data_IF_682486796439
#
_entry.id   IF_682486796439
#
_cell.length_a   1.000
_cell.length_b   1.000
_cell.length_c   1.000
_cell.angle_alpha   90.00
_cell.angle_beta   90.00
_cell.angle_gamma   90.00
#
_symmetry.space_group_name_H-M   'P 1'
#
loop_
_entity.id
_entity.type
_entity.pdbx_description
1 polymer ?
#
# COMPACT_ATOMS: atom_id res chain seq x y z
N UNK A 1 -41.12 -3.75 -43.19
CA UNK A 1 -39.63 -4.11 -42.97
C UNK A 1 -39.39 -5.65 -42.06
N UNK A 2 -38.87 -6.76 -43.19
CA UNK A 2 -39.07 -7.62 -42.60
C UNK A 2 -37.23 -8.01 -41.56
N UNK A 3 -37.57 -7.99 -40.46
CA UNK A 3 -36.20 -8.80 -39.63
C UNK A 3 -35.77 -9.82 -40.11
N UNK A 4 -34.48 -9.52 -40.60
CA UNK A 4 -33.65 -11.21 -40.77
C UNK A 4 -33.09 -11.43 -39.36
N UNK A 5 -33.15 -12.53 -39.21
CA UNK A 5 -33.33 -13.43 -37.96
C UNK A 5 -31.96 -13.61 -38.12
N UNK A 6 -30.76 -14.08 -37.45
CA UNK A 6 -29.74 -14.32 -37.79
C UNK A 6 -29.64 -16.03 -37.63
N UNK A 7 -29.12 -16.86 -38.95
CA UNK A 7 -29.44 -17.87 -38.83
C UNK A 7 -28.65 -18.39 -37.43
N UNK A 8 -29.72 -19.26 -36.89
CA UNK A 8 -29.44 -20.09 -35.55
C UNK A 8 -27.53 -20.26 -35.47
N UNK A 9 -27.05 -21.40 -36.63
CA UNK A 9 -25.15 -20.97 -36.50
C UNK A 9 -24.53 -20.58 -36.21
N UNK A 10 -24.91 -19.21 -36.84
CA UNK A 10 -24.00 -17.96 -36.50
C UNK A 10 -24.31 -17.13 -35.06
N UNK A 11 -25.68 -17.23 -34.85
CA UNK A 11 -25.76 -16.82 -33.55
C UNK A 11 -24.99 -17.78 -32.06
N UNK A 12 -25.16 -18.93 -32.49
CA UNK A 12 -24.01 -19.67 -31.84
C UNK A 12 -22.52 -19.75 -31.59
N UNK A 13 -22.16 -19.65 -33.10
CA UNK A 13 -21.18 -19.27 -33.16
C UNK A 13 -20.49 -17.98 -32.54
N UNK A 14 -21.03 -16.92 -32.10
CA UNK A 14 -21.20 -15.54 -31.88
C UNK A 14 -21.33 -15.75 -30.46
N UNK A 15 -21.94 -16.71 -29.55
CA UNK A 15 -21.86 -17.25 -28.19
C UNK A 15 -20.91 -17.58 -27.82
N UNK A 16 -20.25 -18.52 -28.45
CA UNK A 16 -19.07 -19.53 -28.18
C UNK A 16 -17.57 -18.58 -28.17
N UNK A 17 -17.60 -17.51 -29.10
CA UNK A 17 -16.59 -16.49 -29.27
C UNK A 17 -16.62 -15.68 -27.99
N UNK A 18 -17.92 -15.01 -28.18
CA UNK A 18 -17.49 -14.33 -26.77
C UNK A 18 -17.12 -15.11 -25.33
N UNK A 19 -17.73 -16.32 -25.10
CA UNK A 19 -17.64 -17.22 -24.18
C UNK A 19 -15.95 -17.45 -24.06
N UNK A 20 -15.32 -17.95 -25.10
CA UNK A 20 -14.01 -18.22 -25.23
C UNK A 20 -12.68 -17.17 -25.02
N UNK A 21 -13.08 -15.58 -25.74
CA UNK A 21 -12.52 -14.52 -25.21
C UNK A 21 -12.95 -14.11 -24.07
N UNK A 22 -14.18 -14.22 -23.00
CA UNK A 22 -14.20 -14.06 -21.16
C UNK A 22 -13.06 -15.48 -20.85
N UNK A 23 -13.85 -16.06 -20.64
CA UNK A 23 -12.62 -16.96 -21.08
C UNK A 23 -11.17 -16.82 -20.73
N UNK A 24 -10.21 -16.38 -21.71
CA UNK A 24 -9.29 -15.99 -22.15
C UNK A 24 -8.67 -14.79 -21.36
N UNK A 25 -9.45 -13.79 -21.37
CA UNK A 25 -9.18 -12.81 -20.69
C UNK A 25 -8.88 -12.93 -19.10
N UNK A 26 -9.91 -13.67 -18.22
CA UNK A 26 -10.07 -14.49 -16.82
C UNK A 26 -8.56 -15.26 -16.92
N UNK A 27 -7.95 -15.73 -17.56
CA UNK A 27 -6.87 -16.48 -17.46
C UNK A 27 -5.65 -15.69 -17.78
N UNK A 28 -6.36 -14.68 -18.73
CA UNK A 28 -5.11 -13.50 -18.46
C UNK A 28 -4.63 -12.61 -17.54
N UNK A 29 -5.97 -12.40 -17.07
CA UNK A 29 -5.86 -11.78 -15.41
C UNK A 29 -4.98 -12.43 -14.88
N UNK A 30 -5.35 -13.59 -14.38
CA UNK A 30 -4.84 -14.67 -13.16
C UNK A 30 -3.67 -14.66 -13.42
N UNK A 31 -3.28 -14.44 -15.08
CA UNK A 31 -1.31 -14.58 -14.89
C UNK A 31 -0.68 -13.35 -14.89
N UNK A 32 -1.45 -12.28 -14.97
CA UNK A 32 -0.75 -10.90 -14.99
C UNK A 32 -0.93 -10.48 -13.79
N UNK A 33 -1.42 -11.46 -12.57
CA UNK A 33 -1.68 -10.86 -11.21
C UNK A 33 -1.04 -11.92 -10.36
N UNK A 34 -0.12 -12.24 -10.50
CA UNK A 34 0.15 -13.25 -9.59
C UNK A 34 0.98 -12.57 -8.34
N UNK A 35 1.46 -11.40 -8.67
CA UNK A 35 2.19 -10.55 -7.59
C UNK A 35 0.87 -10.07 -6.72
N UNK A 36 -0.33 -9.58 -6.96
CA UNK A 36 -1.20 -9.24 -5.79
C UNK A 36 -1.50 -10.03 -5.24
N UNK A 37 -1.49 -11.29 -5.01
CA UNK A 37 -1.83 -12.56 -4.02
C UNK A 37 -1.02 -12.46 -3.14
N UNK A 38 1.11 -12.66 -3.41
CA UNK A 38 1.62 -12.22 -2.06
C UNK A 38 1.92 -11.25 -1.82
N UNK A 39 1.33 -9.92 -2.21
CA UNK A 39 1.12 -8.90 -1.26
C UNK A 39 0.07 -9.50 0.23
N UNK A 40 -1.16 -9.57 -0.71
CA UNK A 40 -2.25 -9.64 -0.07
C UNK A 40 -1.31 -10.62 1.16
N UNK A 41 -1.26 -11.60 1.01
CA UNK A 41 -0.70 -12.42 2.47
C UNK A 41 0.13 -11.94 3.61
N UNK A 42 1.15 -10.67 2.92
CA UNK A 42 2.03 -10.28 3.66
C UNK A 42 1.24 -8.95 4.16
N UNK A 43 0.31 -8.07 3.82
CA UNK A 43 -0.62 -7.16 4.34
C UNK A 43 -1.25 -7.88 5.60
N UNK A 44 -1.87 -9.39 5.69
CA UNK A 44 -2.82 -10.00 6.21
C UNK A 44 -1.64 -10.57 7.70
N UNK A 45 -0.78 -10.83 7.07
CA UNK A 45 0.36 -11.36 8.49
C UNK A 45 0.98 -10.43 9.08
N UNK A 46 1.32 -8.93 8.97
CA UNK A 46 1.23 -7.44 9.63
C UNK A 46 -0.11 -7.13 9.80
N UNK A 47 -1.11 -7.24 9.80
CA UNK A 47 -1.94 -6.48 9.76
C UNK A 47 -2.55 -7.65 11.13
N UNK A 48 -2.14 -9.03 10.53
CA UNK A 48 -2.49 -10.34 12.41
C UNK A 48 -1.49 -9.71 13.17
N UNK A 49 -0.07 -9.64 13.36
CA UNK A 49 0.54 -9.14 14.03
C UNK A 49 0.05 -7.98 14.98
N UNK A 50 -0.70 -6.87 14.32
CA UNK A 50 -1.15 -5.51 15.13
C UNK A 50 -2.11 -6.02 15.79
N UNK A 51 -3.39 -7.04 15.32
CA UNK A 51 -4.44 -7.12 15.69
C UNK A 51 -3.90 -7.78 17.46
N UNK A 52 -3.18 -8.61 17.28
CA UNK A 52 -2.62 -9.45 18.26
C UNK A 52 -1.63 -8.73 19.46
N UNK A 53 -1.28 -7.58 19.01
CA UNK A 53 0.17 -7.14 20.04
C UNK A 53 -0.62 -5.35 19.93
N UNK A 54 -1.92 -5.04 20.00
CA UNK A 54 -2.49 -4.17 20.11
C UNK A 54 -3.78 -3.93 20.32
N UNK A 55 -4.05 -2.77 20.96
CA UNK A 55 -5.86 -2.14 21.30
C UNK A 55 -6.38 -2.34 20.33
N UNK A 56 -7.50 -2.21 20.46
CA UNK A 56 -8.63 -2.21 19.55
C UNK A 56 -8.41 -0.87 19.29
N UNK A 57 -8.73 0.33 19.75
CA UNK A 57 -8.64 1.90 19.86
C UNK A 57 -7.36 2.49 20.05
N UNK A 58 -5.95 1.46 19.54
CA UNK A 58 -4.38 2.28 19.29
C UNK A 58 -4.46 2.85 18.13
N UNK A 59 -3.70 3.77 17.65
CA UNK A 59 -3.20 4.36 16.29
C UNK A 59 -2.13 3.22 16.13
N UNK A 60 -1.93 3.34 14.59
CA UNK A 60 -1.02 3.25 13.91
C UNK A 60 0.00 3.97 12.63
N UNK A 61 0.82 3.93 12.60
CA UNK A 61 1.23 4.93 11.26
C UNK A 61 1.91 3.66 10.09
N UNK A 62 1.43 4.14 9.00
CA UNK A 62 2.24 2.79 8.29
C UNK A 62 3.00 3.92 7.46
N UNK A 63 4.50 4.06 7.01
CA UNK A 63 5.22 4.71 6.50
C UNK A 63 5.25 3.76 5.17
N UNK A 64 5.10 4.10 3.70
CA UNK A 64 4.80 3.35 2.36
C UNK A 64 3.19 3.77 2.37
N UNK A 65 3.02 2.90 1.23
CA UNK A 65 1.65 3.15 0.45
C UNK A 65 0.56 1.38 0.65
N UNK A 66 0.96 1.45 1.83
CA UNK A 66 0.12 0.04 2.19
C UNK A 66 -0.98 0.15 3.19
N UNK A 67 -2.33 0.93 2.65
CA UNK A 67 -3.38 0.99 3.28
C UNK A 67 -4.31 0.36 3.67
N UNK A 68 -4.36 -0.84 3.48
CA UNK A 68 -4.59 -2.24 3.20
C UNK A 68 -4.23 -2.66 5.17
N UNK A 69 -3.08 -2.20 5.36
CA UNK A 69 -2.73 -2.46 6.66
C UNK A 69 -3.53 -2.26 7.84
N UNK A 70 -3.99 -0.85 7.12
CA UNK A 70 -5.35 -0.50 8.50
C UNK A 70 -6.29 -0.59 8.82
N UNK A 71 -7.01 -1.11 7.08
CA UNK A 71 -8.38 -1.41 7.05
C UNK A 71 -8.79 -3.28 7.64
N UNK A 72 -7.32 -4.04 7.35
CA UNK A 72 -7.40 -5.99 8.09
C UNK A 72 -6.72 -5.60 9.88
N UNK A 73 -6.05 -4.56 9.75
CA UNK A 73 -5.61 -4.46 11.24
C UNK A 73 -6.85 -3.95 12.07
N UNK A 74 -7.91 -3.25 11.12
CA UNK A 74 -8.61 -2.66 11.57
C UNK A 74 -8.52 -1.31 12.82
N UNK A 75 -7.24 -0.65 12.90
CA UNK A 75 -6.85 0.39 13.37
C UNK A 75 -6.72 1.79 13.20
N UNK A 76 -6.62 2.63 13.64
CA UNK A 76 -6.61 3.78 13.51
C UNK A 76 -5.63 4.64 12.71
N UNK A 77 -5.40 5.64 12.12
CA UNK A 77 -4.33 6.56 11.49
C UNK A 77 -4.06 7.06 12.66
N UNK A 78 -2.81 7.68 12.92
CA UNK A 78 -2.35 8.39 13.62
C UNK A 78 -1.79 9.77 12.75
N UNK A 79 -2.07 9.72 11.58
CA UNK A 79 -1.47 10.73 10.61
C UNK A 79 -3.21 11.07 10.06
N UNK A 80 -2.76 11.90 9.58
CA UNK A 80 -4.15 12.36 8.12
C UNK A 80 -3.81 12.12 6.78
N UNK A 81 -2.19 11.53 6.64
CA UNK A 81 -1.85 10.92 5.65
C UNK A 81 -1.98 9.03 5.21
N UNK A 82 -2.86 9.24 4.83
CA UNK A 82 -3.24 7.31 4.37
C UNK A 82 -1.49 6.46 3.99
N UNK A 83 -1.28 7.12 3.42
CA UNK A 83 0.40 7.10 2.05
C UNK A 83 1.30 8.42 2.44
N UNK A 84 2.59 8.19 2.53
CA UNK A 84 3.81 8.84 2.20
C UNK A 84 4.23 9.52 0.79
N UNK A 85 3.17 9.67 0.02
CA UNK A 85 3.36 10.00 -1.15
C UNK A 85 3.56 11.67 -1.33
N UNK A 86 3.08 12.18 -0.16
CA UNK A 86 3.40 14.21 0.10
C UNK A 86 4.63 14.23 1.02
N UNK A 87 5.36 13.00 1.63
CA UNK A 87 6.95 12.91 2.11
C UNK A 87 8.03 12.87 1.03
N UNK A 88 7.35 11.89 0.19
CA UNK A 88 8.42 11.50 -0.81
C UNK A 88 8.03 11.47 -1.95
N UNK A 89 7.25 12.61 -2.14
CA UNK A 89 7.35 13.24 -3.79
C UNK A 89 6.75 12.08 -4.61
N UNK A 90 6.38 10.91 -4.28
CA UNK A 90 5.98 9.62 -5.25
C UNK A 90 4.95 10.24 -5.83
N UNK A 91 4.69 9.89 -7.24
CA UNK A 91 3.20 10.31 -7.69
C UNK A 91 3.19 9.22 -9.08
N UNK A 92 2.22 8.42 -8.32
CA UNK A 92 1.11 7.05 -8.99
C UNK A 92 1.22 7.36 -10.61
N UNK A 93 1.55 6.95 -11.60
CA UNK A 93 1.68 6.85 -13.02
C UNK A 93 1.97 8.28 -13.69
N UNK A 94 3.38 8.57 -13.42
CA UNK A 94 4.20 9.07 -13.88
C UNK A 94 5.78 8.53 -13.87
N UNK A 95 6.46 8.19 -15.21
CA UNK A 95 7.74 8.04 -15.34
C UNK A 95 8.23 8.35 -14.05
N UNK A 96 8.07 9.29 -13.41
CA UNK A 96 8.89 9.17 -12.08
C UNK A 96 9.16 8.21 -11.00
N UNK A 97 7.84 7.52 -11.00
CA UNK A 97 7.52 6.58 -9.88
C UNK A 97 8.23 5.02 -10.64
N UNK A 98 8.84 4.72 -11.89
CA UNK A 98 9.45 3.60 -12.16
C UNK A 98 10.87 4.25 -12.35
N UNK A 99 11.37 5.24 -11.54
CA UNK A 99 12.75 5.47 -11.17
C UNK A 99 12.64 5.79 -9.84
N UNK A 100 11.93 5.17 -9.07
CA UNK A 100 11.92 5.54 -7.36
C UNK A 100 11.78 6.61 -6.77
N UNK A 101 10.70 7.67 -7.51
CA UNK A 101 10.04 8.87 -6.70
C UNK A 101 10.73 10.18 -7.79
N UNK A 102 10.48 10.77 -7.26
CA UNK A 102 10.63 12.92 -7.14
C UNK A 102 12.76 12.88 -7.17
N UNK A 103 13.43 12.86 -7.21
CA UNK A 103 14.88 13.04 -7.14
C UNK A 103 15.02 14.26 -7.05
N UNK A 104 14.12 15.09 -7.37
CA UNK A 104 14.40 16.85 -7.11
C UNK A 104 13.39 17.07 -6.08
N UNK A 105 12.42 16.09 -5.38
CA UNK A 105 11.82 16.38 -4.59
C UNK A 105 10.41 17.59 -4.59
N UNK A 106 10.01 17.69 -5.97
CA UNK A 106 9.42 19.24 -6.70
C UNK A 106 7.99 18.79 -6.04
N UNK A 107 7.50 17.17 -6.45
CA UNK A 107 6.03 17.28 -5.94
C UNK A 107 5.87 16.97 -4.10
N UNK A 108 6.66 17.56 -3.47
CA UNK A 108 6.65 17.20 -1.88
C UNK A 108 6.05 18.61 -1.60
N UNK A 109 4.96 18.73 -1.13
CA UNK A 109 3.81 19.75 -0.41
C UNK A 109 4.84 20.84 0.85
N UNK A 110 5.18 21.79 0.60
CA UNK A 110 6.18 22.29 1.49
C UNK A 110 5.63 22.12 3.40
N UNK A 111 4.39 21.82 3.55
CA UNK A 111 3.94 22.27 4.77
C UNK A 111 3.79 20.18 5.29
N UNK A 112 4.07 19.43 4.59
CA UNK A 112 3.24 18.44 4.56
C UNK A 112 4.01 16.96 5.45
N UNK A 113 5.74 17.91 5.80
CA UNK A 113 6.44 17.63 6.78
C UNK A 113 6.02 17.91 8.22
N UNK A 114 5.39 18.76 8.44
CA UNK A 114 4.95 19.49 9.06
C UNK A 114 4.22 19.24 9.83
N UNK A 115 3.10 18.93 9.18
CA UNK A 115 1.88 18.18 9.14
C UNK A 115 1.80 16.88 9.50
N UNK A 116 2.53 15.99 9.02
CA UNK A 116 3.00 15.04 9.52
C UNK A 116 3.82 14.81 10.60
N UNK A 117 4.53 15.44 10.86
CA UNK A 117 5.53 15.32 12.46
C UNK A 117 4.32 15.74 13.34
N UNK A 118 3.65 16.77 13.24
CA UNK A 118 2.83 17.36 14.39
C UNK A 118 2.04 15.99 14.09
N UNK A 119 1.13 15.84 13.64
CA UNK A 119 0.32 14.11 13.55
C UNK A 119 0.60 13.10 14.18
N UNK A 120 1.97 12.96 13.98
CA UNK A 120 2.65 12.40 15.09
C UNK A 120 3.01 12.06 16.52
N UNK A 121 3.33 13.36 16.52
CA UNK A 121 3.30 14.04 17.87
C UNK A 121 2.49 13.81 18.93
N UNK A 122 1.44 14.41 18.28
CA UNK A 122 -0.46 14.79 18.94
C UNK A 122 -0.57 12.69 18.95
N UNK A 123 -0.77 12.41 18.07
CA UNK A 123 -1.39 11.04 18.49
C UNK A 123 -0.58 10.14 18.35
N UNK A 124 0.83 9.72 18.61
CA UNK A 124 1.74 8.90 18.85
C UNK A 124 1.04 7.64 19.05
N UNK A 125 1.46 7.57 18.09
CA UNK A 125 1.13 5.75 17.44
C UNK A 125 1.64 4.67 17.93
N UNK A 126 0.61 3.81 18.34
CA UNK A 126 1.46 2.81 19.30
C UNK A 126 2.05 1.99 18.28
N UNK A 127 2.20 1.54 17.03
CA UNK A 127 3.06 0.88 16.52
C UNK A 127 3.84 1.85 14.98
N UNK A 128 4.63 1.81 14.85
CA UNK A 128 5.00 2.35 13.21
C UNK A 128 5.23 1.09 12.50
N UNK A 129 5.41 0.83 11.28
CA UNK A 129 5.11 0.05 10.10
C UNK A 129 5.34 0.73 9.43
N UNK A 130 7.00 -0.02 9.11
CA UNK A 130 8.19 0.69 7.61
C UNK A 130 7.67 -0.36 6.60
N UNK A 131 6.50 -0.24 6.07
CA UNK A 131 6.09 -0.70 5.10
C UNK A 131 7.08 -0.74 3.77
N UNK A 132 7.59 0.31 3.31
CA UNK A 132 8.95 0.75 2.47
C UNK A 132 10.15 0.10 2.51
N UNK A 133 10.31 -1.11 4.08
CA UNK A 133 11.51 -1.11 3.88
C UNK A 133 11.16 -2.65 3.54
N UNK A 134 9.94 -3.29 3.95
CA UNK A 134 9.73 -4.46 3.97
C UNK A 134 8.96 -5.07 2.41
N UNK A 135 9.19 -3.51 1.18
CA UNK A 135 9.34 -4.05 -0.04
C UNK A 135 7.60 -4.86 -0.64
N UNK A 136 6.46 -4.25 0.37
CA UNK A 136 5.39 -4.28 0.05
C UNK A 136 4.51 -3.79 -1.07
N UNK A 137 5.31 -2.33 -1.36
CA UNK A 137 4.36 -1.52 -2.12
C UNK A 137 6.04 -1.28 -3.03
N UNK A 138 5.95 -0.20 -4.26
CA UNK A 138 6.43 0.08 -5.30
C UNK A 138 7.52 1.41 -4.19
N UNK A 139 7.88 1.59 -3.07
CA UNK A 139 8.35 2.05 -2.16
C UNK A 139 9.64 1.86 -1.49
N UNK A 140 10.21 0.72 -2.41
CA UNK A 140 11.42 -0.13 -1.42
C UNK A 140 12.40 0.90 -1.36
N UNK A 141 12.75 2.16 -2.27
CA UNK A 141 13.89 3.13 -2.57
C UNK A 141 13.56 4.54 -1.33
N UNK A 142 12.58 3.86 -0.49
CA UNK A 142 11.86 5.06 0.43
C UNK A 142 11.90 4.79 1.83
N UNK A 143 12.61 3.78 2.57
CA UNK A 143 12.30 3.00 3.69
C UNK A 143 12.84 4.68 5.13
N UNK A 144 12.27 4.26 6.08
CA UNK A 144 12.19 5.27 6.81
C UNK A 144 13.63 5.66 7.15
N UNK A 145 14.84 4.65 7.09
CA UNK A 145 16.16 4.80 7.37
C UNK A 145 16.55 6.20 6.28
N UNK A 146 15.74 6.29 4.97
CA UNK A 146 16.22 7.47 3.99
C UNK A 146 15.76 8.56 4.63
N UNK A 147 14.90 8.66 5.15
CA UNK A 147 14.19 9.99 5.98
C UNK A 147 14.78 10.25 7.05
N UNK A 148 15.76 11.58 7.24
CA UNK A 148 16.53 11.82 8.47
C UNK A 148 15.30 12.47 9.56
N UNK A 149 14.18 13.15 9.35
CA UNK A 149 13.09 13.47 9.91
C UNK A 149 12.47 12.56 10.87
N UNK A 150 11.82 11.27 10.20
CA UNK A 150 11.51 10.51 10.37
C UNK A 150 11.77 9.27 11.25
N UNK A 151 13.48 9.21 10.47
CA UNK A 151 14.15 8.53 11.33
C UNK A 151 14.40 8.98 13.14
N UNK A 152 15.02 10.42 12.83
CA UNK A 152 15.28 10.79 13.99
C UNK A 152 13.88 10.34 15.09
N UNK A 153 12.73 10.90 14.44
CA UNK A 153 11.32 10.36 15.38
C UNK A 153 11.52 8.76 15.82
N UNK A 154 11.85 7.94 15.10
CA UNK A 154 11.69 6.76 15.38
C UNK A 154 12.76 6.38 16.19
N UNK A 155 14.02 6.79 15.97
CA UNK A 155 15.25 6.33 17.19
C UNK A 155 14.75 7.15 18.66
N UNK A 156 14.09 8.43 18.93
CA UNK A 156 13.95 8.57 19.88
C UNK A 156 12.62 8.18 20.68
N UNK A 157 11.60 8.04 20.36
CA UNK A 157 10.32 7.47 20.72
C UNK A 157 9.84 6.21 20.17
N UNK A 158 10.70 5.05 19.63
CA UNK A 158 10.37 3.92 19.52
C UNK A 158 11.62 2.83 19.55
N UNK A 159 11.68 1.95 19.66
CA UNK A 159 12.26 0.60 19.13
C UNK A 159 11.44 -0.44 18.31
N UNK A 160 12.85 -1.03 17.66
CA UNK A 160 12.56 -2.25 17.01
C UNK A 160 11.46 -3.12 18.18
N UNK A 161 9.98 -3.71 17.52
CA UNK A 161 9.76 -4.99 18.02
C UNK A 161 10.13 -6.33 17.27
N UNK A 162 9.79 -5.88 16.16
CA UNK A 162 9.67 -7.59 15.38
C UNK A 162 10.15 -7.28 14.06
N UNK A 163 9.97 -7.77 13.11
CA UNK A 163 9.69 -7.86 11.55
C UNK A 163 9.26 -8.84 11.00
N UNK A 164 8.09 -9.00 10.61
CA UNK A 164 6.84 -9.55 10.01
C UNK A 164 7.21 -9.58 8.34
N UNK A 165 7.72 -10.60 7.19
CA UNK A 165 7.86 -10.82 6.21
C UNK A 165 8.93 -9.92 5.47
N UNK A 166 10.21 -9.43 6.25
CA UNK A 166 10.91 -8.55 6.37
C UNK A 166 10.02 -6.86 6.71
N UNK A 167 9.15 -6.69 6.71
CA UNK A 167 8.58 -5.75 7.46
C UNK A 167 8.69 -5.23 8.48
N UNK A 168 9.94 -3.82 8.84
CA UNK A 168 9.73 -3.42 10.40
C UNK A 168 8.72 -3.01 11.21
N UNK A 169 8.59 -3.08 12.72
CA UNK A 169 7.38 -2.87 13.26
C UNK A 169 8.62 -2.37 14.69
N UNK A 170 7.88 -1.07 14.67
CA UNK A 170 8.61 -0.24 15.62
C UNK A 170 7.54 -0.24 17.25
N UNK A 171 7.67 -0.47 18.31
CA UNK A 171 6.78 0.00 18.79
C UNK A 171 7.54 1.27 19.74
N UNK A 172 6.53 2.19 20.28
CA UNK A 172 6.91 3.16 21.15
C UNK A 172 7.14 2.49 22.92
N UNK A 173 8.18 3.34 23.10
CA UNK A 173 9.10 3.09 23.98
C UNK A 173 7.91 3.07 25.15
#
# INVERSE_FOLDING_TARGET
MQRQSLPGKIAVLLVALVAATSVAVALADRQVWPRSAWHQDHYHAVAQYVCENTQPDSRLFVWGNSPEIYLYARRRMASRYMSVNYQTGHVWGTPANDLGGDPDRKNVPAESWNHLMADLQNNLPELIIDAAAGKLDKMDDEPISRHPRMAAFVARYYRLDTTVWDVPLYRRR
#
